data_IF_459743775629
#
_entry.id   IF_459743775629
#
_cell.length_a   1.000
_cell.length_b   1.000
_cell.length_c   1.000
_cell.angle_alpha   90.00
_cell.angle_beta   90.00
_cell.angle_gamma   90.00
#
_symmetry.space_group_name_H-M   'P 1'
#
loop_
_entity.id
_entity.type
_entity.pdbx_description
1 polymer ?
#
# COMPACT_ATOMS: atom_id res chain seq x y z
N UNK A 1 -3.09 -65.53 32.80
CA UNK A 1 -3.34 -64.25 32.71
C UNK A 1 -4.16 -64.17 31.64
N UNK A 2 -5.58 -63.45 32.40
CA UNK A 2 -6.80 -63.41 31.43
C UNK A 2 -6.71 -61.82 30.72
N UNK A 3 -6.77 -62.24 29.24
CA UNK A 3 -6.49 -60.35 28.93
C UNK A 3 -7.97 -60.42 28.48
N UNK A 4 -8.14 -59.25 29.39
CA UNK A 4 -9.53 -58.34 29.44
C UNK A 4 -9.95 -57.84 28.07
N UNK A 5 -10.50 -58.33 27.28
CA UNK A 5 -11.05 -57.69 25.97
C UNK A 5 -11.38 -56.30 26.01
N UNK A 6 -12.38 -56.28 27.12
CA UNK A 6 -13.17 -55.13 27.05
C UNK A 6 -12.18 -53.32 27.96
N UNK A 7 -11.23 -54.05 28.15
CA UNK A 7 -10.12 -52.90 28.61
C UNK A 7 -9.47 -52.93 27.50
N UNK A 8 -8.83 -54.41 27.09
CA UNK A 8 -8.11 -53.83 25.58
C UNK A 8 -8.70 -52.85 24.47
N UNK A 9 -10.21 -53.02 24.46
CA UNK A 9 -10.75 -52.27 23.69
C UNK A 9 -10.58 -50.64 23.58
N UNK A 10 -11.01 -50.11 25.63
CA UNK A 10 -10.91 -48.64 25.84
C UNK A 10 -9.46 -48.08 25.44
N UNK A 11 -8.59 -48.74 26.09
CA UNK A 11 -7.55 -48.02 25.70
C UNK A 11 -6.75 -48.24 23.85
N UNK A 12 -7.66 -49.17 23.56
CA UNK A 12 -6.79 -48.99 21.78
C UNK A 12 -7.62 -47.58 21.33
N UNK A 13 -9.45 -47.45 21.53
CA UNK A 13 -10.04 -46.09 21.88
C UNK A 13 -9.82 -44.91 22.25
N UNK A 14 -9.11 -45.08 23.52
CA UNK A 14 -8.23 -44.00 23.92
C UNK A 14 -7.10 -43.58 23.12
N UNK A 15 -6.20 -44.19 22.54
CA UNK A 15 -5.26 -44.49 21.59
C UNK A 15 -5.70 -44.09 20.21
N UNK A 16 -6.39 -44.31 19.82
CA UNK A 16 -7.32 -43.48 18.79
C UNK A 16 -7.76 -42.01 18.66
N UNK A 17 -8.46 -41.64 19.82
CA UNK A 17 -8.81 -40.99 20.15
C UNK A 17 -7.81 -39.37 19.85
N UNK A 18 -6.15 -39.75 20.83
CA UNK A 18 -5.24 -39.05 20.86
C UNK A 18 -4.27 -38.78 19.94
N UNK A 19 -4.34 -39.99 18.66
CA UNK A 19 -3.84 -40.35 17.35
C UNK A 19 -4.62 -38.88 16.32
N UNK A 20 -5.93 -39.44 16.63
CA UNK A 20 -6.84 -38.33 16.19
C UNK A 20 -7.23 -36.75 16.26
N UNK A 21 -6.95 -36.42 17.81
CA UNK A 21 -6.59 -35.08 17.93
C UNK A 21 -5.11 -34.41 17.55
N UNK A 22 -3.74 -35.38 17.29
CA UNK A 22 -2.77 -35.74 17.45
C UNK A 22 -2.14 -34.73 15.88
N UNK A 23 -2.78 -34.72 15.26
CA UNK A 23 -2.69 -34.48 14.04
C UNK A 23 -2.95 -33.23 13.46
N UNK A 24 -3.94 -32.66 14.24
CA UNK A 24 -3.66 -30.59 13.89
C UNK A 24 -2.43 -29.68 13.25
N UNK A 25 -2.50 -30.66 12.07
CA UNK A 25 -1.44 -29.90 10.85
C UNK A 25 -1.36 -28.64 11.65
N UNK A 26 0.28 -28.23 11.71
CA UNK A 26 0.24 -26.61 12.38
C UNK A 26 0.63 -26.31 10.70
N UNK A 27 0.23 -25.41 10.46
CA UNK A 27 -0.01 -24.57 8.95
C UNK A 27 1.58 -23.51 9.07
N UNK A 28 2.94 -24.69 8.68
CA UNK A 28 3.65 -23.79 9.22
C UNK A 28 3.97 -22.95 8.10
N UNK A 29 4.82 -21.67 8.33
CA UNK A 29 4.59 -20.61 7.24
C UNK A 29 5.90 -20.99 6.45
N UNK A 30 6.22 -20.90 5.08
CA UNK A 30 7.13 -21.53 4.31
C UNK A 30 7.81 -20.26 3.76
N UNK A 31 8.04 -19.23 4.35
CA UNK A 31 8.58 -17.73 3.77
C UNK A 31 8.68 -16.49 4.86
N UNK A 32 9.65 -15.67 4.54
CA UNK A 32 9.06 -14.82 5.12
C UNK A 32 10.14 -15.14 6.76
N UNK A 33 10.17 -14.23 7.78
CA UNK A 33 10.54 -14.00 9.10
C UNK A 33 10.42 -15.41 10.22
N UNK A 34 8.94 -15.77 9.96
CA UNK A 34 8.68 -17.01 10.44
C UNK A 34 9.82 -18.65 9.42
N UNK A 35 10.12 -18.36 8.55
CA UNK A 35 11.38 -19.36 8.03
C UNK A 35 11.95 -18.68 7.83
N UNK A 36 13.10 -18.34 8.61
CA UNK A 36 14.44 -17.71 8.56
C UNK A 36 15.01 -16.99 7.51
N UNK A 37 13.87 -16.00 7.38
CA UNK A 37 13.58 -15.06 6.13
C UNK A 37 13.63 -15.56 4.72
N UNK A 38 13.03 -17.06 4.59
CA UNK A 38 13.45 -17.94 3.29
C UNK A 38 12.41 -16.80 2.47
N UNK A 39 12.74 -16.80 0.96
CA UNK A 39 11.78 -17.06 -0.09
C UNK A 39 10.98 -17.66 -0.66
N UNK A 40 9.99 -17.51 -1.26
CA UNK A 40 9.22 -18.18 -2.35
C UNK A 40 9.39 -18.38 -3.72
N UNK A 41 9.19 -20.16 -3.65
CA UNK A 41 9.47 -20.07 -4.95
C UNK A 41 8.69 -19.73 -6.30
N UNK A 42 9.27 -19.36 -7.44
CA UNK A 42 8.77 -18.57 -8.78
C UNK A 42 8.39 -17.03 -8.65
N UNK A 43 9.49 -16.61 -7.24
CA UNK A 43 9.05 -14.81 -7.39
C UNK A 43 7.42 -14.59 -7.02
N UNK A 44 7.03 -15.68 -6.06
CA UNK A 44 5.88 -15.65 -6.03
C UNK A 44 5.83 -14.84 -4.01
N UNK A 45 4.97 -13.81 -3.71
CA UNK A 45 5.06 -13.00 -2.75
C UNK A 45 4.97 -13.35 -1.14
N UNK A 46 5.47 -12.95 -0.52
CA UNK A 46 5.39 -13.66 1.25
C UNK A 46 4.49 -12.75 2.13
N UNK A 47 3.38 -13.19 2.21
CA UNK A 47 2.39 -13.22 3.05
C UNK A 47 2.31 -12.61 4.25
N UNK A 48 1.83 -11.56 5.30
CA UNK A 48 2.36 -11.48 6.52
C UNK A 48 2.68 -12.63 7.12
N UNK A 49 1.73 -14.01 6.88
CA UNK A 49 1.60 -14.89 7.64
C UNK A 49 2.72 -16.04 7.43
N UNK A 50 3.59 -15.31 5.92
CA UNK A 50 4.09 -16.84 6.00
C UNK A 50 3.89 -17.81 5.03
N UNK A 51 3.30 -17.02 3.97
CA UNK A 51 2.67 -18.23 3.09
C UNK A 51 3.32 -17.26 2.02
N UNK A 52 3.04 -17.99 0.32
CA UNK A 52 3.61 -18.11 -0.87
C UNK A 52 2.23 -18.02 -1.53
N UNK A 53 1.91 -17.08 -2.22
CA UNK A 53 1.01 -16.69 -3.54
C UNK A 53 0.97 -15.83 -3.68
N UNK A 54 0.55 -15.48 -5.32
CA UNK A 54 0.52 -14.13 -5.99
C UNK A 54 -1.00 -13.88 -5.89
N UNK A 55 -2.02 -13.70 -5.20
CA UNK A 55 -2.96 -12.70 -5.04
C UNK A 55 -2.63 -11.86 -3.73
N UNK A 56 -3.64 -10.66 -4.13
CA UNK A 56 -3.92 -9.42 -3.50
C UNK A 56 -3.65 -10.20 -1.69
N UNK A 57 -4.11 -10.93 -1.17
CA UNK A 57 -3.34 -11.86 -0.11
C UNK A 57 -2.39 -12.12 0.66
N UNK A 58 -1.59 -11.74 -0.38
CA UNK A 58 -0.09 -12.98 -0.71
C UNK A 58 1.03 -11.49 -0.48
N UNK A 59 0.55 -10.40 -1.66
CA UNK A 59 1.06 -9.56 -2.30
C UNK A 59 0.68 -7.88 -1.46
N UNK A 60 -0.20 -8.06 -0.84
CA UNK A 60 -0.83 -6.80 -0.32
C UNK A 60 -0.22 -6.33 0.69
N UNK A 61 -1.05 -5.88 1.68
CA UNK A 61 -0.28 -5.08 2.94
C UNK A 61 -0.03 -5.66 3.84
N UNK A 62 1.20 -5.66 4.35
CA UNK A 62 1.59 -6.75 5.24
C UNK A 62 2.76 -7.59 4.50
N UNK A 63 2.80 -8.06 3.27
CA UNK A 63 3.46 -8.37 3.07
C UNK A 63 5.16 -8.83 3.02
N UNK A 64 5.67 -9.54 2.91
CA UNK A 64 7.37 -9.81 3.38
C UNK A 64 8.44 -10.07 2.75
N UNK A 65 8.31 -10.45 1.63
CA UNK A 65 9.22 -10.12 0.58
C UNK A 65 8.48 -10.49 -0.68
N UNK A 66 8.99 -10.26 -1.84
CA UNK A 66 8.60 -10.42 -3.24
C UNK A 66 7.29 -9.82 -3.20
N UNK A 67 7.44 -8.87 -2.39
CA UNK A 67 6.12 -7.83 -3.20
C UNK A 67 6.04 -7.09 -4.17
N UNK A 68 5.75 -7.80 -5.13
CA UNK A 68 5.71 -6.64 -6.52
C UNK A 68 4.06 -6.98 -7.03
N UNK A 69 3.87 -5.99 -7.78
CA UNK A 69 2.67 -5.78 -8.48
C UNK A 69 2.30 -7.12 -9.20
N UNK A 70 0.88 -8.07 -8.71
CA UNK A 70 0.96 -9.91 -8.93
C UNK A 70 0.62 -9.24 -10.97
N UNK A 71 1.88 -10.04 -11.46
CA UNK A 71 2.10 -9.99 -13.01
C UNK A 71 0.38 -10.81 -13.45
N UNK A 72 -0.17 -11.77 -12.81
CA UNK A 72 -1.26 -12.18 -13.27
C UNK A 72 -3.11 -11.64 -13.05
N UNK A 73 -2.75 -10.25 -12.65
CA UNK A 73 -3.72 -9.33 -12.67
C UNK A 73 -3.51 -8.61 -13.90
N UNK A 74 -4.18 -8.97 -14.69
CA UNK A 74 -4.17 -8.02 -16.03
C UNK A 74 -4.85 -6.35 -15.72
N UNK A 75 -3.87 -5.27 -15.44
CA UNK A 75 -4.18 -4.31 -15.26
C UNK A 75 -5.67 -4.00 -16.15
N UNK A 76 -6.21 -3.78 -15.64
CA UNK A 76 -7.83 -3.65 -15.91
C UNK A 76 -7.37 -1.99 -17.03
N UNK A 77 -8.21 -1.89 -17.91
CA UNK A 77 -8.15 -0.96 -19.02
C UNK A 77 -8.43 0.10 -18.35
N UNK A 78 -9.18 0.23 -17.73
CA UNK A 78 -9.74 1.13 -16.88
C UNK A 78 -9.08 1.74 -15.33
N UNK A 79 -7.77 0.97 -15.10
CA UNK A 79 -7.10 1.53 -13.91
C UNK A 79 -8.06 1.52 -12.27
N UNK A 80 -8.78 1.02 -12.32
CA UNK A 80 -9.36 1.04 -11.09
C UNK A 80 -9.12 -0.48 -10.16
N UNK A 81 -8.74 -0.12 -8.81
CA UNK A 81 -8.41 -1.10 -7.96
C UNK A 81 -9.93 -1.54 -6.85
N UNK A 82 -8.97 -2.49 -5.76
CA UNK A 82 -9.79 -2.33 -4.82
C UNK A 82 -11.11 -4.03 -5.00
N UNK A 83 -12.01 -3.57 -3.62
CA UNK A 83 -12.53 -4.56 -2.96
C UNK A 83 -13.64 -4.87 -3.61
N UNK A 84 -14.14 -3.83 -4.51
CA UNK A 84 -15.29 -3.85 -5.57
C UNK A 84 -15.29 -4.02 -6.98
N UNK A 85 -13.54 -4.15 -7.19
CA UNK A 85 -12.94 -4.68 -8.59
C UNK A 85 -12.10 -6.01 -8.76
N UNK A 86 -12.79 -6.62 -7.78
CA UNK A 86 -12.02 -7.99 -8.24
C UNK A 86 -10.81 -8.02 -7.11
N UNK A 87 -10.96 -7.46 -5.78
CA UNK A 87 -9.55 -7.00 -4.88
C UNK A 87 -8.65 -6.65 -5.79
N UNK A 88 -8.87 -6.42 -6.54
CA UNK A 88 -7.49 -5.51 -8.07
C UNK A 88 -6.51 -5.10 -6.74
N UNK A 89 -5.37 -5.08 -6.76
CA UNK A 89 -3.88 -4.08 -5.99
C UNK A 89 -4.15 -3.05 -6.59
N UNK A 90 -4.12 -2.14 -5.77
CA UNK A 90 -3.60 -0.61 -6.76
C UNK A 90 -2.11 -0.60 -6.53
N UNK A 91 -1.78 -0.10 -8.02
CA UNK A 91 -0.72 0.03 -8.34
C UNK A 91 0.42 1.42 -8.45
N UNK A 92 1.24 1.86 -8.77
CA UNK A 92 1.52 3.51 -9.37
C UNK A 92 0.90 3.67 -10.14
N UNK A 93 -0.09 4.18 -10.48
CA UNK A 93 -0.98 4.30 -11.49
C UNK A 93 -2.63 4.26 -11.62
N UNK A 94 -3.29 3.59 -10.20
CA UNK A 94 -4.47 3.34 -9.58
C UNK A 94 -5.37 4.48 -9.46
N UNK A 95 -6.22 5.35 -9.85
CA UNK A 95 -6.71 6.23 -9.54
C UNK A 95 -7.92 5.61 -8.48
N UNK A 96 -7.64 6.32 -7.09
CA UNK A 96 -8.02 6.53 -5.50
C UNK A 96 -9.63 6.39 -6.23
N UNK A 97 -10.70 5.44 -5.94
CA UNK A 97 -12.21 5.89 -5.46
C UNK A 97 -12.50 6.57 -4.08
N UNK A 98 -13.87 7.08 -4.52
CA UNK A 98 -14.42 8.19 -3.21
C UNK A 98 -14.82 7.25 -2.35
N UNK A 99 -14.69 5.98 -2.29
CA UNK A 99 -15.69 5.67 -1.09
C UNK A 99 -14.36 4.31 -0.15
N UNK A 100 -13.46 4.65 0.47
CA UNK A 100 -12.71 4.54 1.53
C UNK A 100 -12.67 5.13 2.81
N UNK A 101 -13.84 4.87 3.84
CA UNK A 101 -13.85 5.53 4.89
C UNK A 101 -12.38 5.43 5.73
N UNK A 102 -11.73 6.32 6.71
CA UNK A 102 -10.89 6.21 7.77
C UNK A 102 -11.50 5.62 8.74
N UNK A 103 -11.00 4.15 9.54
CA UNK A 103 -10.86 3.79 10.61
C UNK A 103 -9.53 3.47 11.44
N UNK A 104 -9.05 4.46 12.41
CA UNK A 104 -8.07 5.15 13.25
C UNK A 104 -6.86 4.01 13.48
N UNK A 105 -5.91 4.28 14.43
CA UNK A 105 -4.95 5.96 13.54
C UNK A 105 -3.51 5.20 13.92
N UNK A 106 -2.24 5.41 13.52
CA UNK A 106 -0.88 5.56 13.47
C UNK A 106 -0.53 6.46 14.65
N UNK A 107 0.45 6.11 15.28
CA UNK A 107 1.37 6.45 15.80
C UNK A 107 2.40 8.07 15.75
N UNK A 108 2.48 8.88 16.29
CA UNK A 108 3.13 9.88 15.87
C UNK A 108 4.68 9.38 15.85
N UNK A 109 5.08 9.51 13.84
CA UNK A 109 6.97 9.55 13.75
C UNK A 109 7.15 10.74 13.01
N UNK A 110 8.46 10.89 13.03
CA UNK A 110 9.15 12.01 13.26
C UNK A 110 9.28 12.75 12.03
N UNK A 111 8.96 13.87 11.50
CA UNK A 111 8.92 15.03 10.55
C UNK A 111 9.65 15.07 9.86
N UNK A 112 10.20 14.55 8.79
CA UNK A 112 10.86 14.75 7.29
C UNK A 112 10.75 16.12 6.69
N UNK A 113 11.34 16.86 6.24
CA UNK A 113 11.18 17.99 5.17
C UNK A 113 10.40 17.63 4.32
N UNK A 114 9.40 18.30 3.63
CA UNK A 114 8.61 18.30 2.92
C UNK A 114 7.81 16.94 2.64
N UNK A 115 6.66 17.35 3.36
CA UNK A 115 4.98 16.16 3.07
C UNK A 115 4.24 17.19 1.86
N UNK A 116 3.58 15.90 1.21
CA UNK A 116 2.93 16.13 -0.02
C UNK A 116 1.78 17.62 0.78
N UNK A 117 1.36 18.61 -0.31
CA UNK A 117 0.57 19.40 -0.21
C UNK A 117 -0.56 19.45 0.67
N UNK A 118 -0.53 20.72 1.52
CA UNK A 118 -1.66 20.38 2.78
C UNK A 118 -2.79 20.32 2.07
N UNK A 119 -4.05 19.46 3.10
CA UNK A 119 -5.03 18.71 2.33
C UNK A 119 -6.07 20.54 2.34
N UNK A 120 -5.94 21.30 2.65
CA UNK A 120 -6.56 22.82 2.40
C UNK A 120 -6.08 23.29 1.69
N UNK A 121 -5.04 23.09 0.75
CA UNK A 121 -4.21 23.59 -0.10
C UNK A 121 -3.54 25.16 0.16
N UNK A 122 -3.21 24.91 1.48
CA UNK A 122 -2.77 26.54 1.66
C UNK A 122 -1.08 25.81 1.72
N UNK A 123 -0.93 27.44 1.44
CA UNK A 123 1.06 26.95 1.03
C UNK A 123 2.17 28.30 1.37
N UNK A 124 3.00 28.82 2.21
CA UNK A 124 3.91 30.13 2.48
C UNK A 124 4.36 30.34 3.53
N UNK A 125 4.62 31.56 3.95
CA UNK A 125 5.50 31.88 5.32
C UNK A 125 3.97 31.65 6.29
N UNK A 126 2.68 31.93 6.35
CA UNK A 126 2.40 31.55 7.42
C UNK A 126 1.60 30.46 7.51
N UNK A 127 1.96 29.39 6.63
CA UNK A 127 1.99 27.82 7.48
C UNK A 127 3.19 27.43 7.33
N UNK A 128 4.61 28.23 7.32
CA UNK A 128 6.02 27.35 7.49
C UNK A 128 6.55 26.91 6.56
N UNK A 129 6.35 27.65 4.88
CA UNK A 129 6.97 27.31 3.76
C UNK A 129 6.53 26.53 3.13
N UNK A 130 5.08 25.95 3.52
CA UNK A 130 4.81 24.59 3.12
C UNK A 130 5.22 24.90 1.88
N UNK A 131 5.25 24.35 0.67
CA UNK A 131 5.67 23.89 -0.59
C UNK A 131 3.75 23.52 -1.20
N UNK A 132 3.27 23.54 -1.96
CA UNK A 132 2.65 23.59 -2.96
C UNK A 132 3.38 21.89 -3.63
N UNK A 133 2.34 20.63 -4.48
CA UNK A 133 2.51 19.63 -5.43
C UNK A 133 3.75 20.19 -6.04
N UNK A 134 4.02 19.15 -7.10
CA UNK A 134 4.84 19.10 -8.09
C UNK A 134 3.59 19.90 -9.49
N UNK A 135 4.14 20.99 -10.16
CA UNK A 135 3.14 21.50 -11.50
C UNK A 135 1.94 22.28 -10.85
N UNK A 136 2.04 22.88 -9.08
CA UNK A 136 1.25 24.05 -8.47
C UNK A 136 2.08 25.05 -8.24
N UNK A 137 1.33 25.91 -8.10
CA UNK A 137 1.79 27.44 -7.64
C UNK A 137 1.24 28.07 -6.75
N UNK A 138 2.08 28.32 -5.48
CA UNK A 138 1.42 29.17 -4.48
C UNK A 138 1.19 30.66 -4.61
N UNK A 139 0.11 30.76 -4.70
CA UNK A 139 -0.58 32.15 -4.56
C UNK A 139 0.37 33.49 -3.58
N UNK A 140 0.01 34.54 -3.97
CA UNK A 140 -0.09 35.52 -2.90
C UNK A 140 -1.04 35.63 -1.49
N UNK A 141 -1.90 34.38 -1.94
CA UNK A 141 -3.05 34.51 -0.92
C UNK A 141 -2.79 33.07 -0.39
N UNK A 142 -1.86 32.23 -0.37
CA UNK A 142 -1.35 31.38 0.25
C UNK A 142 -2.17 29.92 0.10
N UNK A 143 -2.49 30.17 -1.18
CA UNK A 143 -3.45 29.00 -2.07
C UNK A 143 -2.73 28.21 -3.24
N UNK A 144 -2.80 27.25 -2.89
CA UNK A 144 -2.12 26.51 -4.08
C UNK A 144 -3.22 26.51 -5.87
N UNK A 145 -2.59 26.47 -6.58
CA UNK A 145 -2.89 26.36 -7.92
C UNK A 145 -2.61 26.22 -9.04
N UNK A 146 -3.35 25.92 -9.91
CA UNK A 146 -2.40 25.73 -11.29
C UNK A 146 -2.76 26.58 -12.82
N UNK A 147 -4.01 27.41 -12.33
CA UNK A 147 -4.14 28.36 -13.37
C UNK A 147 -3.34 29.27 -13.03
N UNK A 148 -2.88 30.10 -14.30
CA UNK A 148 -2.25 31.53 -14.57
C UNK A 148 -2.56 32.30 -13.54
N UNK A 149 -3.95 32.49 -13.12
CA UNK A 149 -4.08 33.43 -12.03
C UNK A 149 -2.86 32.98 -10.35
N UNK A 150 -2.73 31.97 -10.57
CA UNK A 150 -2.09 31.49 -9.21
C UNK A 150 -0.58 31.40 -9.58
N UNK A 151 -0.04 31.04 -10.96
CA UNK A 151 0.60 30.62 -11.32
C UNK A 151 2.07 31.79 -12.37
N UNK A 152 1.46 32.94 -12.70
CA UNK A 152 1.66 34.25 -13.64
C UNK A 152 1.61 35.58 -12.90
N UNK A 153 2.54 36.61 -13.00
CA UNK A 153 2.36 37.59 -12.94
C UNK A 153 2.68 37.79 -11.25
N UNK A 154 1.99 39.12 -10.71
CA UNK A 154 2.60 39.04 -9.22
C UNK A 154 1.95 38.18 -8.40
N UNK A 155 0.60 37.44 -8.88
CA UNK A 155 -0.18 36.64 -7.81
C UNK A 155 0.72 35.61 -7.61
N UNK A 156 1.89 35.06 -8.30
CA UNK A 156 2.28 34.03 -7.70
C UNK A 156 3.62 34.49 -6.86
N UNK A 157 3.31 33.74 -5.63
CA UNK A 157 4.97 33.43 -4.35
C UNK A 157 5.96 32.72 -4.72
N UNK A 158 5.57 31.38 -4.90
CA UNK A 158 6.57 30.63 -5.24
C UNK A 158 6.12 29.17 -6.04
N UNK A 159 6.88 28.54 -6.49
CA UNK A 159 6.28 27.65 -7.59
C UNK A 159 6.33 28.34 -8.66
N UNK A 160 6.27 28.98 -9.30
CA UNK A 160 5.50 30.34 -10.06
C UNK A 160 5.97 29.49 -11.69
N UNK A 161 5.47 29.83 -12.36
CA UNK A 161 5.66 29.13 -13.83
C UNK A 161 7.28 30.39 -14.28
N UNK A 162 7.78 30.00 -15.13
CA UNK A 162 8.84 31.00 -15.80
C UNK A 162 8.12 31.86 -17.10
N UNK A 163 8.84 32.93 -16.55
CA UNK A 163 8.08 33.78 -17.68
C UNK A 163 8.13 33.06 -18.89
N UNK A 164 7.43 32.95 -19.79
CA UNK A 164 7.52 32.75 -21.86
C UNK A 164 8.04 33.57 -22.00
N UNK A 165 9.95 33.09 -22.54
CA UNK A 165 10.43 34.42 -22.99
C UNK A 165 9.38 34.88 -24.48
N UNK A 166 9.23 36.26 -24.40
CA UNK A 166 8.94 36.98 -24.62
C UNK A 166 9.58 36.77 -26.51
N UNK A 167 8.31 36.51 -27.20
CA UNK A 167 8.62 36.00 -28.68
C UNK A 167 9.36 37.51 -29.10
N UNK A 168 10.90 37.60 -28.97
CA UNK A 168 11.53 38.41 -29.78
C UNK A 168 11.71 38.43 -31.24
N UNK A 169 10.44 39.13 -32.25
CA UNK A 169 10.05 39.50 -33.34
C UNK A 169 11.57 40.02 -33.70
N UNK A 170 12.04 39.24 -34.38
CA UNK A 170 12.99 39.82 -34.96
C UNK A 170 13.13 41.30 -35.70
N UNK A 171 13.54 42.51 -35.69
CA UNK A 171 13.39 44.16 -36.14
C UNK A 171 13.52 43.67 -38.03
N UNK A 172 12.57 43.74 -38.12
CA UNK A 172 12.61 44.21 -39.94
C UNK A 172 13.57 44.85 -40.19
#
# INVERSE_FOLDING_TARGET
MKLNIPVVLIFFSLFCVSVWFGIVSAVIPRCGTSASGALCPNNLCCSSYGFCGSTHKYCGVGCQSQCGPSPLSPERPDHRCGPNFGESPCGEGSIRGPYFPPMSPPCPSPIPPSGPERPDHRCGPLFGDIPCNPGRCCSIFEYCGSTPEYCQGETCRSQCWAPTPSPTYPPS
#
